data_IF_167697176671
#
_entry.id   IF_167697176671
#
_cell.length_a   1.000
_cell.length_b   1.000
_cell.length_c   1.000
_cell.angle_alpha   90.00
_cell.angle_beta   90.00
_cell.angle_gamma   90.00
#
_symmetry.space_group_name_H-M   'P 1'
#
loop_
_entity.id
_entity.type
_entity.pdbx_description
1 polymer ?
#
# COMPACT_ATOMS: atom_id res chain seq x y z
N UNK A 1 -13.51 24.10 -15.16
CA UNK A 1 -13.64 23.01 -16.28
C UNK A 1 -12.89 21.57 -15.93
N UNK A 2 -12.86 20.99 -15.97
CA UNK A 2 -12.56 19.26 -15.84
C UNK A 2 -12.51 18.90 -17.09
N UNK A 3 -11.30 18.40 -17.11
CA UNK A 3 -10.86 17.65 -18.66
C UNK A 3 -11.34 16.54 -18.39
N UNK A 4 -12.00 16.36 -19.73
CA UNK A 4 -12.63 14.71 -19.80
C UNK A 4 -12.01 14.01 -19.90
N UNK A 5 -11.08 13.10 -19.59
CA UNK A 5 -10.21 12.08 -19.22
C UNK A 5 -10.39 10.56 -19.93
N UNK A 6 -10.06 11.18 -21.07
CA UNK A 6 -10.23 10.12 -22.61
C UNK A 6 -9.42 8.63 -22.12
N UNK A 7 -10.08 7.97 -22.08
CA UNK A 7 -9.57 6.42 -22.29
C UNK A 7 -8.76 6.10 -23.02
N UNK A 8 -7.42 5.50 -23.38
CA UNK A 8 -6.47 5.52 -24.21
C UNK A 8 -6.48 4.18 -24.64
N UNK A 9 -6.35 3.88 -25.58
CA UNK A 9 -6.12 2.39 -26.08
C UNK A 9 -4.78 1.69 -25.96
N UNK A 10 -4.16 0.26 -25.82
CA UNK A 10 -3.85 -0.62 -25.28
C UNK A 10 -2.31 -0.39 -25.93
N UNK A 11 -2.16 0.24 -27.34
CA UNK A 11 -1.23 0.66 -28.17
C UNK A 11 -0.52 1.66 -27.92
N UNK A 12 -1.76 2.68 -27.67
CA UNK A 12 -1.16 3.95 -27.38
C UNK A 12 -0.50 3.95 -25.58
N UNK A 13 -1.00 2.99 -24.99
CA UNK A 13 -0.28 2.97 -23.69
C UNK A 13 1.16 2.68 -23.37
N UNK A 14 1.42 1.60 -24.83
CA UNK A 14 2.80 0.71 -24.80
C UNK A 14 3.88 2.25 -25.07
N UNK A 15 3.59 3.12 -26.41
CA UNK A 15 4.25 4.13 -27.10
C UNK A 15 4.60 5.15 -25.72
N UNK A 16 3.50 5.44 -24.72
CA UNK A 16 3.12 6.59 -23.99
C UNK A 16 4.35 6.25 -22.60
N UNK A 17 4.31 4.79 -22.50
CA UNK A 17 5.44 4.24 -21.14
C UNK A 17 6.87 4.08 -22.08
N UNK A 18 7.06 3.68 -23.37
CA UNK A 18 8.68 4.65 -23.80
C UNK A 18 8.89 5.73 -24.05
N UNK A 19 7.77 6.96 -24.01
CA UNK A 19 8.05 8.34 -24.10
C UNK A 19 8.60 8.59 -22.65
N UNK A 20 8.23 8.25 -21.67
CA UNK A 20 8.34 8.99 -20.29
C UNK A 20 7.20 9.91 -19.91
N UNK A 21 6.11 9.82 -20.70
CA UNK A 21 5.21 11.31 -20.48
C UNK A 21 3.09 10.91 -19.52
N UNK A 22 3.50 10.23 -18.94
CA UNK A 22 2.82 9.97 -17.47
C UNK A 22 3.22 10.42 -15.99
N UNK A 23 2.02 10.42 -15.43
CA UNK A 23 2.12 10.37 -13.74
C UNK A 23 1.06 9.51 -13.53
N UNK A 24 0.53 8.87 -14.42
CA UNK A 24 -1.16 7.88 -13.65
C UNK A 24 -1.52 7.29 -14.45
N UNK A 25 -1.92 5.74 -14.16
CA UNK A 25 -2.16 5.17 -15.07
C UNK A 25 -3.67 4.64 -14.64
N UNK A 26 -4.67 4.53 -14.96
CA UNK A 26 -5.84 3.93 -14.78
C UNK A 26 -6.23 2.53 -15.91
N UNK A 27 -6.18 1.62 -15.09
CA UNK A 27 -6.74 0.22 -15.70
C UNK A 27 -8.40 0.34 -16.34
N UNK A 28 -8.82 -0.69 -16.23
CA UNK A 28 -9.94 -0.80 -17.51
C UNK A 28 -10.69 -1.13 -15.91
N UNK A 29 -10.50 -1.69 -14.66
CA UNK A 29 -11.47 -1.72 -14.20
C UNK A 29 -11.35 -1.73 -12.84
N UNK A 30 -11.00 0.21 -12.81
CA UNK A 30 -11.13 0.84 -11.59
C UNK A 30 -9.95 0.76 -11.27
N UNK A 31 -8.56 0.57 -10.89
CA UNK A 31 -7.53 0.65 -10.39
C UNK A 31 -6.76 1.55 -11.05
N UNK A 32 -6.08 2.50 -10.41
CA UNK A 32 -5.09 3.70 -10.63
C UNK A 32 -3.52 2.86 -10.02
N UNK A 33 -2.54 2.73 -11.37
CA UNK A 33 -1.32 2.28 -11.26
C UNK A 33 -0.66 4.24 -11.13
N UNK A 34 -0.59 4.31 -9.99
CA UNK A 34 0.41 5.73 -10.40
C UNK A 34 1.78 5.34 -10.80
N UNK A 35 2.27 4.87 -11.92
CA UNK A 35 3.35 4.73 -12.43
C UNK A 35 3.63 6.25 -12.81
N UNK A 36 4.86 6.71 -12.25
CA UNK A 36 5.86 7.63 -12.87
C UNK A 36 7.29 7.45 -13.16
N UNK A 37 6.83 7.11 -14.75
CA UNK A 37 8.22 6.03 -15.01
C UNK A 37 9.62 6.89 -14.81
N UNK A 38 10.76 6.07 -15.20
CA UNK A 38 12.11 6.18 -15.21
C UNK A 38 12.74 5.95 -14.32
N UNK A 39 12.79 4.99 -13.26
CA UNK A 39 13.56 4.38 -12.97
C UNK A 39 14.06 2.53 -13.17
N UNK A 40 15.05 2.52 -13.76
CA UNK A 40 15.51 0.81 -13.50
C UNK A 40 15.30 0.45 -12.34
N UNK A 41 14.35 -0.46 -12.06
CA UNK A 41 13.81 -0.62 -11.33
C UNK A 41 13.55 -1.87 -10.10
N UNK A 42 15.20 -1.74 -10.09
CA UNK A 42 15.74 -2.68 -8.82
C UNK A 42 14.99 -2.28 -7.16
N UNK A 43 13.97 -3.23 -7.36
CA UNK A 43 13.02 -3.10 -6.26
C UNK A 43 13.63 -3.46 -4.77
N UNK A 44 15.02 -4.29 -5.13
CA UNK A 44 16.00 -4.19 -3.92
C UNK A 44 16.42 -3.35 -3.31
N UNK A 45 16.45 -3.31 -1.55
CA UNK A 45 15.26 -3.70 -1.09
C UNK A 45 14.33 -2.46 -0.56
N UNK A 46 13.31 -2.80 -0.94
CA UNK A 46 12.16 -1.85 -0.52
C UNK A 46 11.93 -2.15 0.40
N UNK A 47 12.00 -0.90 1.69
CA UNK A 47 12.06 -1.73 3.38
C UNK A 47 10.99 -1.60 3.80
N UNK A 48 9.75 -0.90 3.57
CA UNK A 48 9.17 -0.08 4.10
C UNK A 48 7.28 -0.28 2.92
N UNK A 49 6.24 -0.53 3.89
CA UNK A 49 5.12 -0.48 3.45
C UNK A 49 4.15 0.31 4.37
N UNK A 50 3.39 1.17 3.51
CA UNK A 50 2.28 1.54 4.07
C UNK A 50 1.12 1.86 3.05
N UNK A 51 -0.27 1.97 4.24
CA UNK A 51 -1.49 1.92 3.29
C UNK A 51 -2.13 3.26 4.28
N UNK A 52 -3.06 3.64 3.49
CA UNK A 52 -3.49 4.22 3.55
C UNK A 52 -5.09 4.03 3.31
N UNK A 53 -6.48 4.15 4.06
CA UNK A 53 -7.54 3.82 3.70
C UNK A 53 -8.32 4.98 3.74
N UNK A 54 -9.05 5.07 2.74
CA UNK A 54 -10.55 6.58 2.57
C UNK A 54 -11.90 5.80 2.07
N UNK A 55 -12.91 6.30 2.63
CA UNK A 55 -14.39 5.85 1.91
C UNK A 55 -14.42 7.26 0.85
N UNK A 56 -15.41 6.83 0.12
CA UNK A 56 -15.80 7.83 -0.62
C UNK A 56 -17.17 7.31 -1.63
N UNK A 57 -18.17 8.04 -0.95
CA UNK A 57 -19.42 7.23 -1.31
C UNK A 57 -19.88 6.31 -1.06
N UNK A 58 -19.84 5.71 -0.12
CA UNK A 58 -19.83 3.89 0.61
C UNK A 58 -18.69 3.27 0.13
N UNK A 59 -18.27 3.59 -0.91
CA UNK A 59 -16.75 3.22 -1.63
C UNK A 59 -15.17 3.01 -0.31
N UNK A 60 -14.98 1.34 0.11
CA UNK A 60 -13.65 1.95 0.83
C UNK A 60 -12.90 1.23 -0.47
N UNK A 61 -11.20 2.15 -0.68
CA UNK A 61 -10.17 2.42 -1.25
C UNK A 61 -9.12 2.80 -0.28
N UNK A 62 -8.09 1.27 -0.76
CA UNK A 62 -6.75 1.10 0.10
C UNK A 62 -5.23 1.52 -0.70
N UNK A 63 -4.58 2.44 -0.33
CA UNK A 63 -4.26 2.98 -1.23
C UNK A 63 -2.77 2.13 -0.81
N UNK A 64 -1.78 1.42 -1.50
CA UNK A 64 -0.45 0.91 -1.52
C UNK A 64 0.61 1.57 -1.80
N UNK A 65 1.32 1.75 -0.21
CA UNK A 65 2.81 2.76 -0.63
C UNK A 65 3.90 1.81 -0.20
N UNK A 66 4.96 1.51 -1.09
CA UNK A 66 6.17 0.78 -0.97
C UNK A 66 7.13 1.99 -1.22
N UNK A 67 8.16 1.86 0.04
CA UNK A 67 9.69 2.22 -0.29
C UNK A 67 10.44 1.88 -0.67
N UNK A 68 11.19 2.20 -1.78
CA UNK A 68 11.96 2.04 -2.21
C UNK A 68 13.38 1.78 -1.69
N UNK A 69 14.88 0.74 -2.07
CA UNK A 69 15.83 0.74 -1.40
C UNK A 69 16.67 2.19 -1.39
N UNK A 70 16.20 2.98 -2.09
CA UNK A 70 16.93 4.63 -2.15
C UNK A 70 15.69 5.64 -1.39
N UNK A 71 15.17 5.03 -0.40
CA UNK A 71 14.13 5.74 0.62
C UNK A 71 12.87 6.73 -0.19
N UNK A 72 12.68 6.09 -0.95
CA UNK A 72 11.50 6.98 -1.91
C UNK A 72 10.21 6.01 -1.54
N UNK A 73 9.02 6.92 -1.25
CA UNK A 73 7.94 6.63 -1.80
C UNK A 73 7.34 6.78 -3.08
N UNK A 74 6.85 5.03 -3.51
CA UNK A 74 6.02 4.71 -4.64
C UNK A 74 4.84 4.55 -3.96
N UNK A 75 3.34 4.82 -4.99
CA UNK A 75 2.05 4.27 -4.72
C UNK A 75 2.61 3.19 -5.69
N UNK A 76 2.02 1.85 -5.18
CA UNK A 76 2.19 0.71 -5.91
C UNK A 76 0.82 0.16 -6.60
N UNK A 77 0.05 0.87 -5.93
CA UNK A 77 -1.51 1.01 -6.49
C UNK A 77 -2.91 1.22 -5.56
N UNK A 78 -4.06 1.52 -6.16
CA UNK A 78 -5.45 1.75 -5.19
C UNK A 78 -6.04 0.79 -5.58
N UNK A 79 -6.72 0.11 -4.36
CA UNK A 79 -7.82 -0.84 -4.68
C UNK A 79 -8.65 -0.54 -4.01
N UNK A 80 -9.79 -0.60 -4.47
CA UNK A 80 -11.65 -0.89 -4.52
C UNK A 80 -11.81 -1.91 -3.30
N UNK A 81 -11.73 -1.76 -1.84
CA UNK A 81 -12.03 -3.23 -0.83
C UNK A 81 -13.92 -2.66 -0.83
N UNK A 82 -14.50 -3.90 -0.08
CA UNK A 82 -15.38 -4.28 -0.05
C UNK A 82 -15.97 -3.82 2.23
N UNK A 83 -15.01 -4.29 2.67
CA UNK A 83 -15.24 -3.77 4.02
C UNK A 83 -13.87 -3.35 4.63
N UNK A 84 -13.00 -3.49 4.31
CA UNK A 84 -11.75 -3.15 4.86
C UNK A 84 -11.12 -3.75 5.73
N UNK A 85 -11.17 -4.75 5.88
CA UNK A 85 -11.07 -6.20 6.94
C UNK A 85 -9.68 -6.45 6.64
N UNK A 86 -8.71 -6.45 7.85
CA UNK A 86 -6.96 -7.24 7.28
C UNK A 86 -7.32 -8.29 6.18
N UNK A 87 -7.93 -9.20 6.39
CA UNK A 87 -7.43 -10.31 5.24
C UNK A 87 -7.95 -10.16 4.21
N UNK A 88 -9.09 -9.10 3.49
CA UNK A 88 -8.99 -8.64 1.92
C UNK A 88 -8.22 -7.58 1.83
N UNK A 89 -7.52 -6.84 3.10
CA UNK A 89 -6.32 -6.26 2.77
C UNK A 89 -4.94 -6.68 2.23
N UNK A 90 -4.75 -7.68 2.91
CA UNK A 90 -3.64 -9.10 2.81
C UNK A 90 -3.59 -9.26 1.19
N UNK A 91 -4.84 -9.94 0.61
CA UNK A 91 -5.10 -10.65 -0.44
C UNK A 91 -4.94 -9.13 -1.39
N UNK A 92 -5.18 -8.33 -1.36
CA UNK A 92 -5.17 -6.73 -1.87
C UNK A 92 -3.63 -6.62 -2.12
N UNK A 93 -2.99 -6.71 -0.99
CA UNK A 93 -1.64 -6.45 -1.14
C UNK A 93 -0.91 -7.50 -1.92
N UNK A 94 -1.34 -8.58 -2.01
CA UNK A 94 -0.38 -9.58 -2.41
C UNK A 94 -1.17 -9.89 -3.94
N UNK A 95 -2.40 -9.10 -4.49
CA UNK A 95 -2.65 -8.92 -5.87
C UNK A 95 -1.96 -7.74 -6.22
N UNK A 96 -1.55 -6.79 -5.39
CA UNK A 96 -0.68 -5.71 -6.24
C UNK A 96 0.65 -6.11 -6.18
N UNK A 97 1.43 -7.01 -5.27
CA UNK A 97 2.44 -7.25 -5.78
C UNK A 97 2.64 -8.56 -6.81
N UNK A 98 2.07 -9.25 -7.43
CA UNK A 98 1.49 -9.83 -8.31
C UNK A 98 1.77 -8.61 -9.34
N UNK A 99 0.77 -8.10 -9.39
CA UNK A 99 0.76 -6.92 -10.82
C UNK A 99 1.98 -6.22 -10.82
N UNK A 100 2.82 -5.64 -10.12
CA UNK A 100 4.28 -5.36 -9.95
C UNK A 100 5.52 -6.93 -10.25
N UNK A 101 5.15 -8.02 -10.08
CA UNK A 101 6.20 -8.86 -10.59
C UNK A 101 5.53 -9.01 -12.00
N UNK A 102 4.29 -9.30 -12.47
CA UNK A 102 4.02 -9.27 -13.87
C UNK A 102 4.82 -8.38 -14.82
N UNK A 103 5.25 -6.84 -14.20
CA UNK A 103 5.66 -5.73 -15.17
C UNK A 103 7.27 -6.35 -14.96
N UNK A 104 7.91 -6.72 -13.78
CA UNK A 104 8.68 -6.90 -13.97
C UNK A 104 9.51 -7.61 -15.16
N UNK A 105 10.41 -7.34 -16.27
CA UNK A 105 11.18 -7.79 -17.22
C UNK A 105 11.75 -9.02 -16.64
N UNK A 106 11.71 -9.66 -15.36
CA UNK A 106 12.84 -10.74 -15.34
C UNK A 106 12.33 -12.38 -16.08
N UNK A 107 12.92 -13.26 -16.01
CA UNK A 107 12.56 -14.29 -16.43
C UNK A 107 11.66 -15.28 -15.76
N UNK A 108 12.23 -14.97 -14.60
CA UNK A 108 11.58 -15.88 -13.01
C UNK A 108 9.83 -15.90 -13.29
N UNK A 109 9.64 -16.80 -12.85
CA UNK A 109 7.73 -17.13 -12.36
C UNK A 109 7.18 -15.77 -11.85
N UNK A 110 6.14 -15.24 -11.83
CA UNK A 110 5.53 -14.34 -11.26
C UNK A 110 5.53 -14.47 -9.96
N UNK A 111 4.93 -15.72 -9.30
CA UNK A 111 4.77 -16.16 -8.43
C UNK A 111 6.27 -15.67 -7.27
N UNK A 112 6.86 -16.49 -8.02
CA UNK A 112 8.30 -16.93 -6.76
C UNK A 112 8.71 -15.42 -6.69
N UNK A 113 8.74 -14.01 -7.90
CA UNK A 113 9.30 -12.61 -7.57
C UNK A 113 7.75 -11.88 -6.63
N UNK A 114 6.73 -12.36 -6.98
CA UNK A 114 5.48 -11.81 -5.30
C UNK A 114 6.43 -11.80 -4.28
N UNK A 115 6.31 -12.87 -4.20
CA UNK A 115 7.27 -13.97 -2.70
C UNK A 115 8.89 -12.81 -2.58
N UNK A 116 9.22 -12.88 -3.41
CA UNK A 116 10.39 -12.04 -2.88
C UNK A 116 10.10 -11.05 -2.78
N UNK A 117 8.96 -9.58 -3.27
CA UNK A 117 9.33 -8.51 -3.05
C UNK A 117 8.14 -8.66 -1.96
N UNK A 118 7.59 -9.58 -1.38
CA UNK A 118 6.79 -9.53 0.07
C UNK A 118 7.98 -9.74 1.11
N UNK A 119 8.92 -10.91 1.03
CA UNK A 119 10.12 -10.96 1.63
C UNK A 119 11.16 -9.75 1.99
N UNK A 120 11.00 -8.72 1.03
CA UNK A 120 12.09 -7.99 1.39
C UNK A 120 11.12 -6.66 1.90
N UNK A 121 9.74 -6.40 2.32
CA UNK A 121 9.23 -5.36 3.46
C UNK A 121 8.93 -6.10 4.96
N UNK A 122 9.70 -5.49 5.52
CA UNK A 122 10.49 -5.48 6.66
C UNK A 122 9.55 -4.53 7.92
N UNK A 123 9.10 -3.75 6.98
CA UNK A 123 8.35 -2.72 8.18
C UNK A 123 7.48 -2.26 7.54
N UNK A 124 6.23 -2.08 8.16
CA UNK A 124 4.99 -1.51 7.82
C UNK A 124 4.40 0.24 9.05
N UNK A 125 3.79 0.54 7.96
CA UNK A 125 3.08 2.11 8.71
C UNK A 125 2.07 1.69 8.50
N UNK A 126 1.43 2.05 9.56
CA UNK A 126 -0.31 2.34 9.33
C UNK A 126 -0.90 3.17 10.33
N UNK A 127 -2.54 3.07 10.38
CA UNK A 127 -3.24 3.65 11.60
C UNK A 127 -3.26 2.71 12.69
N UNK A 128 -3.44 3.32 13.76
CA UNK A 128 -3.24 1.81 14.81
C UNK A 128 -4.91 1.40 15.21
N UNK A 129 -5.46 1.66 14.16
CA UNK A 129 -6.80 0.47 14.71
C UNK A 129 -6.52 -0.71 14.79
N UNK A 130 -7.84 -1.64 15.50
CA UNK A 130 -7.23 -3.08 16.00
C UNK A 130 -7.35 -4.16 14.46
N UNK A 131 -8.24 -3.60 13.42
CA UNK A 131 -8.18 -4.09 11.74
C UNK A 131 -6.53 -3.72 11.50
N UNK A 132 -5.76 -2.59 11.80
CA UNK A 132 -4.32 -2.64 11.17
C UNK A 132 -3.39 -3.77 12.31
N UNK A 133 -3.29 -3.64 13.21
CA UNK A 133 -2.82 -5.03 14.17
C UNK A 133 -2.89 -6.38 13.80
N UNK A 134 -4.38 -6.47 13.19
CA UNK A 134 -4.40 -7.83 12.99
C UNK A 134 -3.71 -7.81 11.36
N UNK A 135 -4.08 -7.12 10.62
CA UNK A 135 -3.39 -7.13 9.49
C UNK A 135 -1.83 -7.40 9.31
N UNK A 136 -1.30 -6.70 10.20
CA UNK A 136 0.28 -7.19 10.35
C UNK A 136 0.21 -8.71 10.95
N UNK A 137 -0.65 -8.92 12.09
CA UNK A 137 -0.38 -10.52 12.28
C UNK A 137 -0.39 -11.13 11.22
N UNK A 138 -1.32 -11.13 10.35
CA UNK A 138 -1.35 -12.00 8.93
C UNK A 138 -0.09 -11.88 8.15
N UNK A 139 -0.06 -10.79 8.08
CA UNK A 139 1.44 -10.29 7.03
C UNK A 139 2.43 -11.10 7.81
N UNK A 140 2.62 -10.86 8.73
CA UNK A 140 3.86 -11.87 9.68
C UNK A 140 3.97 -13.28 9.63
N UNK A 141 2.61 -13.75 9.61
CA UNK A 141 2.24 -15.17 9.15
C UNK A 141 2.59 -15.71 7.88
N UNK A 142 2.32 -14.55 7.03
CA UNK A 142 2.34 -15.15 5.29
C UNK A 142 3.99 -15.36 5.17
N UNK A 143 4.23 -13.71 5.96
CA UNK A 143 5.53 -13.91 5.47
C UNK A 143 6.34 -14.95 5.97
N UNK A 144 6.06 -15.07 7.43
CA UNK A 144 6.94 -16.89 7.85
C UNK A 144 7.03 -17.74 6.93
N UNK A 145 5.61 -18.23 6.02
CA UNK A 145 5.08 -18.97 5.53
C UNK A 145 6.36 -19.02 3.91
N UNK A 146 6.59 -17.54 3.49
CA UNK A 146 6.92 -17.63 2.44
C UNK A 146 8.52 -17.58 1.91
N UNK A 147 9.01 -17.83 3.65
CA UNK A 147 10.46 -17.17 3.79
C UNK A 147 11.17 -18.37 2.97
N UNK A 148 11.18 -19.69 3.71
CA UNK A 148 11.77 -21.03 3.11
C UNK A 148 11.77 -20.63 1.76
N UNK A 149 10.76 -20.58 0.69
CA UNK A 149 10.64 -20.83 -0.26
C UNK A 149 11.94 -19.72 -1.43
N UNK A 150 11.73 -18.51 -0.64
CA UNK A 150 12.61 -17.67 -1.48
C UNK A 150 13.84 -16.98 -0.99
N UNK A 151 14.65 -17.83 0.38
CA UNK A 151 15.96 -17.69 0.78
C UNK A 151 16.59 -18.70 0.72
N UNK A 152 17.58 -18.45 -0.44
CA UNK A 152 18.86 -19.71 -0.58
C UNK A 152 19.22 -20.47 0.67
N UNK A 153 19.11 -21.63 0.83
CA UNK A 153 19.91 -22.52 1.86
C UNK A 153 19.32 -21.92 3.17
N UNK A 154 17.85 -21.53 2.96
CA UNK A 154 17.23 -21.46 4.56
C UNK A 154 17.10 -22.34 5.41
N UNK A 155 17.08 -23.93 5.09
CA UNK A 155 17.54 -24.71 6.27
C UNK A 155 18.92 -24.92 6.75
N UNK A 156 19.56 -24.58 6.05
CA UNK A 156 20.84 -24.08 6.84
C UNK A 156 21.74 -22.95 7.70
N UNK A 157 20.35 -22.08 7.62
CA UNK A 157 20.21 -21.06 8.47
C UNK A 157 20.58 -21.35 10.17
N UNK A 158 21.06 -20.55 10.98
CA UNK A 158 20.54 -20.66 11.94
C UNK A 158 18.99 -20.63 12.49
N UNK A 159 18.20 -20.95 13.82
CA UNK A 159 17.71 -20.48 14.21
C UNK A 159 17.46 -19.07 14.85
N UNK A 160 18.31 -18.62 14.96
CA UNK A 160 18.66 -17.18 15.63
C UNK A 160 18.47 -16.35 14.10
N UNK A 161 19.21 -16.69 13.09
CA UNK A 161 19.64 -16.05 11.81
C UNK A 161 17.89 -16.07 11.11
N UNK A 162 17.45 -17.08 11.21
CA UNK A 162 15.99 -17.68 10.68
C UNK A 162 14.88 -16.30 11.12
N UNK A 163 15.22 -16.38 12.54
CA UNK A 163 14.16 -15.69 13.44
C UNK A 163 14.48 -13.99 13.39
N UNK A 164 15.88 -13.73 12.98
CA UNK A 164 15.94 -12.39 12.80
C UNK A 164 15.27 -12.06 11.10
N UNK A 165 15.71 -12.88 10.34
CA UNK A 165 15.14 -12.34 8.95
C UNK A 165 13.19 -12.19 9.42
N UNK A 166 12.99 -13.57 10.16
CA UNK A 166 11.31 -13.51 9.95
C UNK A 166 10.99 -11.97 10.85
N UNK A 167 11.33 -11.95 11.51
CA UNK A 167 11.03 -10.71 12.56
C UNK A 167 10.37 -9.53 11.57
N UNK A 168 9.57 -8.73 11.44
CA UNK A 168 9.00 -7.74 11.05
C UNK A 168 8.43 -6.19 12.09
N UNK A 169 9.30 -4.72 11.76
CA UNK A 169 8.37 -3.76 12.34
C UNK A 169 7.48 -3.24 12.13
N UNK A 170 6.69 -3.21 13.29
CA UNK A 170 5.28 -2.63 13.14
C UNK A 170 5.69 -0.88 13.58
N UNK A 171 4.80 -0.01 12.58
CA UNK A 171 5.27 1.09 13.33
C UNK A 171 3.34 1.66 12.88
N UNK A 172 3.20 2.42 13.72
CA UNK A 172 1.89 2.57 14.03
C UNK A 172 1.61 4.65 14.28
N UNK A 173 0.68 5.34 13.44
CA UNK A 173 1.18 6.48 13.05
C UNK A 173 -0.01 6.89 14.33
N UNK A 174 0.29 7.87 15.55
CA UNK A 174 -0.14 7.96 16.17
C UNK A 174 -0.97 9.67 16.17
N UNK A 175 -0.15 10.21 14.83
CA UNK A 175 -0.84 11.39 14.23
C UNK A 175 -2.54 11.38 13.84
N UNK A 176 -2.98 10.16 13.55
CA UNK A 176 -4.22 10.45 13.58
C UNK A 176 -5.11 10.44 14.98
N UNK A 177 -4.45 10.05 15.58
CA UNK A 177 -5.30 10.65 17.48
C UNK A 177 -5.29 11.59 17.72
N UNK A 178 -4.25 12.49 17.03
CA UNK A 178 -4.38 14.05 17.62
C UNK A 178 -5.02 14.91 16.49
N UNK A 179 -5.17 14.10 15.05
CA UNK A 179 -6.05 15.08 14.36
C UNK A 179 -7.70 14.61 15.01
N UNK A 180 -7.89 13.27 15.36
CA UNK A 180 -8.96 13.04 15.97
C UNK A 180 -9.67 14.27 17.04
N UNK A 181 -8.78 14.30 17.75
CA UNK A 181 -8.71 15.46 18.96
C UNK A 181 -9.08 17.05 18.22
N UNK A 182 -8.66 17.06 17.34
CA UNK A 182 -8.81 18.75 17.18
C UNK A 182 -10.22 18.48 15.83
N UNK A 183 -10.44 17.28 15.35
CA UNK A 183 -11.63 17.46 14.62
C UNK A 183 -12.92 17.31 15.57
N UNK A 184 -12.94 16.87 16.76
CA UNK A 184 -13.85 16.86 17.91
C UNK A 184 -13.71 18.45 18.59
N UNK A 185 -13.04 18.92 18.90
CA UNK A 185 -12.55 19.98 19.56
C UNK A 185 -13.29 21.08 18.58
N UNK A 186 -13.32 21.26 17.25
CA UNK A 186 -13.87 22.03 16.11
C UNK A 186 -15.49 21.40 15.89
N UNK A 187 -16.10 20.70 16.00
CA UNK A 187 -17.02 20.33 15.89
C UNK A 187 -17.80 20.42 17.60
N UNK A 188 -17.28 20.22 18.33
CA UNK A 188 -17.44 21.10 19.35
C UNK A 188 -17.96 22.75 20.10
N UNK A 189 -16.80 23.40 19.05
CA UNK A 189 -16.74 24.67 18.90
C UNK A 189 -18.01 25.22 18.03
N UNK A 190 -18.32 24.73 17.25
CA UNK A 190 -19.09 24.80 15.61
C UNK A 190 -20.97 24.58 16.66
N UNK A 191 -20.67 23.71 17.11
CA UNK A 191 -21.91 23.33 18.40
C UNK A 191 -22.05 24.04 19.34
N UNK A 192 -21.29 24.80 20.48
CA UNK A 192 -21.25 25.93 20.80
C UNK A 192 -21.80 27.40 20.31
N UNK A 193 -20.92 27.67 19.10
CA UNK A 193 -21.53 28.98 18.07
C UNK A 193 -22.65 28.70 17.56
N UNK A 194 -23.22 27.68 17.42
CA UNK A 194 -24.78 27.34 17.03
C UNK A 194 -25.51 27.62 18.02
N UNK A 195 -25.01 27.25 19.10
CA UNK A 195 -26.05 27.23 20.15
C UNK A 195 -26.42 28.56 20.83
N UNK A 196 -25.21 30.00 20.74
CA UNK A 196 -25.22 30.87 21.47
C UNK A 196 -25.99 31.42 20.33
N UNK A 197 -25.79 31.71 19.16
CA UNK A 197 -26.49 32.31 17.61
C UNK A 197 -27.79 32.08 18.13
N UNK A 198 -28.31 30.94 18.56
CA UNK A 198 -29.86 30.54 18.53
C UNK A 198 -30.31 31.37 19.74
N UNK A 199 -29.88 31.68 20.64
CA UNK A 199 -30.23 31.99 22.07
C UNK A 199 -29.83 33.57 22.78
N UNK A 200 -29.26 34.21 21.43
CA UNK A 200 -29.03 35.45 21.86
C UNK A 200 -29.27 36.77 20.29
N UNK A 201 -30.02 35.79 19.77
CA UNK A 201 -30.05 36.59 18.18
C UNK A 201 -31.46 36.41 18.28
#
# INVERSE_FOLDING_TARGET
MAAEQRRLPRSQLSGLLQERRFAQVRIPNGHLLGLKTGLNLNWSPSRGFRSDGTSKDGIKCTGYKLTTGKGQHRTAGILKMSSGQSAEQLEGLQFILKKLAMISDSSADTITKAKQLLSNIKNTMWDGADSHKHFNELLGEYRAEILPDVIDGWEDLSAEVQQNISAMNYMYCQLHALVGCATYADEAMMSLEWFWRQRLG
#
